data_IF_237929957283
#
_entry.id   IF_237929957283
#
_cell.length_a   1.000
_cell.length_b   1.000
_cell.length_c   1.000
_cell.angle_alpha   90.00
_cell.angle_beta   90.00
_cell.angle_gamma   90.00
#
_symmetry.space_group_name_H-M   'P 1'
#
loop_
_entity.id
_entity.type
_entity.pdbx_description
1 polymer ?
#
# COMPACT_ATOMS: atom_id res chain seq x y z
N UNK A 1 -11.49 -0.51 -15.62
CA UNK A 1 -11.62 -1.62 -14.64
C UNK A 1 -10.13 -1.43 -13.41
N UNK A 2 -10.66 -1.73 -12.36
CA UNK A 2 -9.16 -2.01 -11.64
C UNK A 2 -8.58 -3.58 -11.96
N UNK A 3 -7.11 -3.77 -12.21
CA UNK A 3 -6.50 -5.01 -11.89
C UNK A 3 -7.13 -5.35 -10.79
N UNK A 4 -7.89 -6.85 -11.26
CA UNK A 4 -8.07 -7.62 -9.72
C UNK A 4 -6.99 -8.16 -9.34
N UNK A 5 -5.73 -8.17 -9.67
CA UNK A 5 -4.92 -8.69 -8.77
C UNK A 5 -4.24 -7.81 -7.68
N UNK A 6 -4.42 -6.72 -8.33
CA UNK A 6 -4.37 -5.07 -7.43
C UNK A 6 -5.58 -5.54 -6.10
N UNK A 7 -6.42 -5.61 -6.50
CA UNK A 7 -7.35 -5.91 -5.46
C UNK A 7 -7.36 -6.77 -4.57
N UNK A 8 -6.58 -7.88 -5.07
CA UNK A 8 -6.31 -9.29 -3.91
C UNK A 8 -4.82 -8.68 -3.82
N UNK A 9 -4.11 -8.32 -3.90
CA UNK A 9 -2.86 -8.21 -3.48
C UNK A 9 -2.90 -6.89 -2.17
N UNK A 10 -3.56 -5.67 -2.52
CA UNK A 10 -3.67 -4.87 -1.88
C UNK A 10 -4.18 -5.27 -0.59
N UNK A 11 -5.49 -6.00 -0.42
CA UNK A 11 -6.31 -6.47 0.48
C UNK A 11 -5.61 -7.56 0.86
N UNK A 12 -5.15 -8.24 0.80
CA UNK A 12 -3.79 -9.11 1.34
C UNK A 12 -2.93 -8.42 2.08
N UNK A 13 -2.70 -7.47 1.83
CA UNK A 13 -1.20 -6.85 2.34
C UNK A 13 -1.54 -5.76 3.34
N UNK A 14 -3.23 -5.41 3.58
CA UNK A 14 -3.96 -4.35 4.68
C UNK A 14 -3.88 -5.81 5.49
N UNK A 15 -4.42 -6.67 5.52
CA UNK A 15 -4.94 -8.08 6.80
C UNK A 15 -3.40 -8.13 7.12
N UNK A 16 -2.39 -8.21 6.37
CA UNK A 16 -0.49 -8.83 6.85
C UNK A 16 -0.19 -7.58 7.94
N UNK A 17 -0.44 -6.06 7.41
CA UNK A 17 -0.09 -4.99 8.20
C UNK A 17 -1.22 -4.93 9.45
N UNK A 18 -2.10 -5.18 9.32
CA UNK A 18 -2.94 -5.44 10.55
C UNK A 18 -2.69 -6.62 11.62
N UNK A 19 -2.05 -7.51 10.88
CA UNK A 19 -1.06 -8.53 11.86
C UNK A 19 0.30 -7.89 12.59
N UNK A 20 0.95 -7.63 11.95
CA UNK A 20 2.32 -7.01 11.91
C UNK A 20 2.21 -5.75 12.89
N UNK A 21 1.06 -5.00 12.93
CA UNK A 21 0.73 -3.56 13.67
C UNK A 21 0.35 -3.96 15.53
N UNK A 22 -0.57 -5.19 15.03
CA UNK A 22 -1.10 -6.33 16.80
C UNK A 22 0.18 -6.47 17.18
N UNK A 23 1.16 -7.62 16.51
CA UNK A 23 2.18 -8.08 17.24
C UNK A 23 2.96 -6.90 17.77
N UNK A 24 3.41 -5.44 16.47
CA UNK A 24 4.45 -4.31 17.50
C UNK A 24 3.45 -3.60 18.71
N UNK A 25 2.37 -3.70 18.66
CA UNK A 25 1.56 -3.09 19.72
C UNK A 25 1.90 -3.88 20.76
N UNK A 26 1.81 -4.77 20.38
CA UNK A 26 1.98 -6.11 21.98
C UNK A 26 3.22 -5.62 22.82
N UNK A 27 4.34 -5.66 21.80
CA UNK A 27 5.86 -5.29 22.01
C UNK A 27 5.83 -3.79 23.15
N UNK A 28 4.98 -3.00 22.65
CA UNK A 28 4.64 -1.86 23.02
C UNK A 28 5.81 -0.37 22.48
N UNK A 29 6.47 -0.14 21.38
CA UNK A 29 7.07 -0.31 20.00
C UNK A 29 6.54 0.83 19.29
N UNK A 30 7.39 2.60 19.57
CA UNK A 30 6.82 3.43 18.59
C UNK A 30 5.72 3.48 18.54
N UNK A 31 4.38 3.65 19.11
CA UNK A 31 2.86 3.40 18.87
C UNK A 31 2.67 4.93 17.73
N UNK A 32 2.89 6.13 17.82
CA UNK A 32 2.39 7.08 17.13
C UNK A 32 3.21 6.79 15.79
N UNK A 33 4.17 5.81 15.27
CA UNK A 33 4.82 5.46 14.04
C UNK A 33 3.74 4.52 13.33
N UNK A 34 3.94 3.42 14.80
CA UNK A 34 2.85 2.13 14.51
C UNK A 34 1.54 3.03 13.65
N UNK A 35 0.93 3.92 14.12
CA UNK A 35 -0.30 3.82 13.81
C UNK A 35 -0.20 4.27 11.81
N UNK A 36 1.18 5.75 11.91
CA UNK A 36 1.44 5.83 10.42
C UNK A 36 1.58 4.66 9.45
N UNK A 37 1.87 3.83 9.86
CA UNK A 37 2.38 2.65 9.41
C UNK A 37 0.68 1.39 8.74
N UNK A 38 0.30 1.57 9.87
CA UNK A 38 -1.24 1.21 9.94
C UNK A 38 -2.57 2.04 8.59
N UNK A 39 -2.25 3.11 8.71
CA UNK A 39 -3.01 4.08 8.02
C UNK A 39 -2.39 3.84 6.49
N UNK A 40 -1.13 3.94 6.19
CA UNK A 40 -0.67 4.56 5.29
C UNK A 40 -0.97 2.61 4.05
N UNK A 41 0.05 1.86 4.90
CA UNK A 41 -0.73 0.15 4.18
C UNK A 41 -1.72 -0.27 4.17
N UNK A 42 -3.01 0.32 4.74
CA UNK A 42 -4.20 -0.39 4.77
C UNK A 42 -5.09 1.37 3.30
N UNK A 43 -4.34 2.35 3.69
CA UNK A 43 -5.09 3.31 2.34
C UNK A 43 -4.45 2.52 0.89
N UNK A 44 -3.51 1.91 1.12
CA UNK A 44 -3.47 1.42 -0.70
C UNK A 44 -4.69 1.06 -1.38
N UNK A 45 -5.11 -0.35 -0.70
CA UNK A 45 -6.08 -1.12 -0.77
C UNK A 45 -7.61 -0.41 -0.52
N UNK A 46 -7.65 0.53 0.16
CA UNK A 46 -8.90 1.28 0.26
C UNK A 46 -8.75 2.34 -0.87
N UNK A 47 -7.74 2.98 -1.57
CA UNK A 47 -8.12 3.62 -2.85
C UNK A 47 -8.20 3.12 -4.30
N UNK A 48 -7.72 1.44 -4.06
CA UNK A 48 -7.84 0.87 -5.25
C UNK A 48 -9.30 0.31 -4.42
N UNK A 49 -9.64 -0.14 -3.96
CA UNK A 49 -11.22 -0.04 -3.98
C UNK A 49 -12.25 0.67 -4.53
N UNK A 50 -11.94 2.03 -4.32
CA UNK A 50 -12.60 2.94 -3.94
C UNK A 50 -12.44 3.27 -5.56
N UNK A 51 -11.01 3.37 -6.69
CA UNK A 51 -11.33 3.49 -8.17
C UNK A 51 -12.48 2.72 -8.93
N UNK A 52 -12.69 1.30 -8.35
CA UNK A 52 -13.77 0.49 -9.19
C UNK A 52 -15.11 1.40 -9.01
N UNK A 53 -14.92 2.54 -8.09
CA UNK A 53 -16.66 3.34 -7.97
C UNK A 53 -16.36 4.51 -8.75
N UNK A 54 -15.73 4.90 -9.15
CA UNK A 54 -14.57 6.04 -9.70
C UNK A 54 -16.00 6.61 -11.03
N UNK A 55 -15.93 8.48 -10.54
CA UNK A 55 -16.99 8.73 -11.53
C UNK A 55 -16.48 8.72 -12.84
N UNK A 56 -15.27 9.02 -13.41
CA UNK A 56 -14.75 9.41 -14.39
C UNK A 56 -13.17 9.08 -14.54
N UNK A 57 -12.84 8.57 -15.77
CA UNK A 57 -11.06 8.34 -16.17
C UNK A 57 -10.30 8.68 -15.43
N UNK A 58 -10.96 10.37 -15.41
CA UNK A 58 -9.65 11.40 -14.56
C UNK A 58 -9.74 10.73 -12.89
N UNK A 59 -10.84 10.23 -12.44
CA UNK A 59 -11.14 9.99 -10.78
C UNK A 59 -10.56 8.86 -10.78
N UNK A 60 -10.42 7.66 -11.31
CA UNK A 60 -9.79 6.45 -11.52
C UNK A 60 -8.31 6.67 -11.17
N UNK A 61 -7.92 7.68 -12.27
CA UNK A 61 -6.44 7.80 -12.08
C UNK A 61 -6.23 8.34 -10.83
N UNK A 62 -6.80 9.35 -10.29
CA UNK A 62 -6.52 9.97 -9.51
C UNK A 62 -6.76 8.78 -7.96
N UNK A 63 -7.29 7.71 -7.84
CA UNK A 63 -7.56 7.31 -6.85
C UNK A 63 -6.04 6.26 -6.99
N UNK A 64 -5.85 5.92 -8.14
CA UNK A 64 -4.43 4.97 -8.49
C UNK A 64 -3.41 5.98 -7.70
N UNK A 65 -3.12 6.88 -7.94
CA UNK A 65 -1.99 7.58 -7.27
C UNK A 65 -1.73 8.11 -6.47
N UNK A 66 -3.51 8.35 -5.74
CA UNK A 66 -3.38 8.30 -4.43
C UNK A 66 -2.68 6.94 -3.83
N UNK A 67 -3.26 5.66 -4.08
CA UNK A 67 -2.65 4.52 -3.82
C UNK A 67 -1.07 4.31 -3.60
N UNK A 68 -0.80 4.72 -5.14
CA UNK A 68 0.62 4.77 -5.47
C UNK A 68 1.39 5.51 -4.00
N UNK A 69 1.16 6.77 -3.81
CA UNK A 69 1.57 8.03 -2.72
C UNK A 69 1.66 7.11 -1.47
N UNK A 70 0.33 6.26 -0.85
CA UNK A 70 0.77 5.48 -0.08
C UNK A 70 1.65 4.58 0.12
N UNK A 71 1.95 4.12 -1.13
CA UNK A 71 3.31 2.51 -1.13
C UNK A 71 3.84 3.38 -0.90
N UNK A 72 4.66 4.33 -1.14
CA UNK A 72 5.87 4.97 -0.91
C UNK A 72 5.88 5.35 0.67
N UNK A 73 5.10 5.69 1.20
CA UNK A 73 4.81 6.31 2.33
C UNK A 73 4.83 5.37 3.30
N UNK A 74 4.09 3.98 2.76
CA UNK A 74 4.88 2.37 3.58
C UNK A 74 5.66 1.89 3.38
N UNK A 75 6.55 2.52 2.36
CA UNK A 75 8.11 2.08 1.84
C UNK A 75 9.02 2.48 3.48
N UNK A 76 8.44 3.55 3.45
CA UNK A 76 9.45 4.73 4.47
C UNK A 76 9.20 4.54 5.43
N UNK A 77 7.74 4.20 6.32
CA UNK A 77 7.68 3.68 7.38
C UNK A 77 8.34 2.58 8.01
N UNK A 78 7.83 1.29 6.70
CA UNK A 78 8.84 -0.47 6.93
C UNK A 78 10.36 -0.39 7.13
N UNK A 79 11.13 0.89 6.16
CA UNK A 79 12.46 0.96 6.15
C UNK A 79 13.11 1.40 7.59
N UNK A 80 11.81 2.41 8.03
CA UNK A 80 12.27 3.39 9.78
C UNK A 80 12.18 2.06 10.88
N UNK A 81 11.44 1.42 10.63
CA UNK A 81 11.38 0.02 11.59
C UNK A 81 12.29 -1.08 11.28
N UNK A 82 12.62 -1.07 10.17
CA UNK A 82 14.31 -2.22 9.77
C UNK A 82 14.77 -1.38 10.25
N UNK A 83 15.23 -0.40 10.24
CA UNK A 83 16.23 0.33 10.68
C UNK A 83 16.63 0.67 12.11
N UNK A 84 15.45 0.84 12.99
CA UNK A 84 15.53 0.68 14.32
C UNK A 84 15.67 -0.36 14.98
N UNK A 85 15.09 -0.88 14.37
CA UNK A 85 15.26 -2.83 14.34
C UNK A 85 14.55 -3.25 15.54
N UNK A 86 12.35 -2.73 15.20
CA UNK A 86 12.32 -3.25 15.77
C UNK A 86 11.39 -4.46 15.75
N UNK A 87 11.86 -4.82 14.67
CA UNK A 87 11.40 -6.19 14.01
C UNK A 87 12.46 -7.03 13.05
N UNK A 88 12.19 -8.08 12.98
CA UNK A 88 12.96 -9.06 12.40
C UNK A 88 13.37 -8.89 11.11
N UNK A 89 14.20 -9.27 10.25
CA UNK A 89 14.93 -8.96 8.57
C UNK A 89 14.04 -9.53 7.63
N UNK A 90 13.41 -10.67 8.25
CA UNK A 90 12.16 -11.48 7.71
C UNK A 90 11.01 -10.87 7.48
N UNK A 91 10.69 -10.50 8.49
CA UNK A 91 8.94 -9.90 8.63
C UNK A 91 9.48 -8.43 7.68
N UNK A 92 10.52 -8.17 7.64
CA UNK A 92 10.94 -6.70 6.90
C UNK A 92 10.80 -6.83 5.33
N UNK A 93 11.46 -8.05 4.94
CA UNK A 93 11.79 -8.22 3.34
C UNK A 93 10.14 -8.89 3.16
N UNK A 94 9.80 -9.46 3.92
CA UNK A 94 8.16 -9.86 3.04
C UNK A 94 7.57 -8.57 2.47
N UNK A 95 7.10 -7.81 3.79
CA UNK A 95 6.37 -7.15 4.10
C UNK A 95 6.73 -6.21 2.97
N UNK A 96 7.83 -5.74 2.62
CA UNK A 96 8.94 -4.73 1.68
C UNK A 96 8.64 -5.68 0.23
N UNK A 97 8.64 -6.90 0.00
CA UNK A 97 8.34 -7.54 -1.24
C UNK A 97 7.10 -6.87 -1.70
N UNK A 98 5.85 -7.13 -0.96
CA UNK A 98 4.39 -7.28 -1.28
C UNK A 98 4.49 -5.90 -1.31
N UNK A 99 4.92 -4.34 -0.84
CA UNK A 99 4.43 -3.29 -0.78
C UNK A 99 5.24 -3.10 -2.58
N UNK A 100 6.64 -3.54 -2.66
CA UNK A 100 7.07 -3.47 -4.32
C UNK A 100 6.16 -3.76 -5.23
N UNK A 101 5.60 -5.23 -5.07
CA UNK A 101 4.65 -5.60 -6.45
C UNK A 101 3.63 -4.52 -6.35
N UNK A 102 2.82 -4.15 -4.83
CA UNK A 102 2.17 -2.94 -5.54
C UNK A 102 2.15 -1.95 -6.04
N UNK A 103 3.20 -1.14 -5.63
CA UNK A 103 3.63 -0.20 -6.56
C UNK A 103 4.01 0.03 -8.04
N UNK A 104 4.30 -1.02 -8.45
CA UNK A 104 4.83 -1.73 -9.35
C UNK A 104 3.52 -1.85 -10.58
N UNK A 105 2.75 -2.80 -9.82
CA UNK A 105 1.41 -2.85 -10.89
C UNK A 105 0.38 -1.40 -10.66
N UNK A 106 0.43 -0.91 -9.87
CA UNK A 106 0.08 0.87 -9.82
C UNK A 106 0.93 1.17 -11.02
N UNK A 107 1.78 1.68 -11.25
CA UNK A 107 2.74 2.14 -11.95
C UNK A 107 1.93 2.20 -13.28
N UNK A 108 1.82 0.44 -13.46
CA UNK A 108 1.67 0.05 -15.10
C UNK A 108 0.16 0.07 -15.04
N UNK A 109 -0.67 0.03 -14.35
CA UNK A 109 -1.89 0.04 -14.49
C UNK A 109 -2.24 2.18 -14.63
N UNK A 110 -1.81 2.90 -13.89
CA UNK A 110 -1.94 4.43 -14.11
C UNK A 110 -1.26 4.60 -15.02
N UNK A 111 0.13 3.86 -15.88
CA UNK A 111 0.56 4.53 -17.54
C UNK A 111 -0.69 4.16 -18.24
N UNK A 112 -1.05 2.81 -18.34
CA UNK A 112 -2.05 2.13 -18.83
C UNK A 112 -3.17 3.07 -19.25
N UNK A 113 -3.53 3.06 -17.82
CA UNK A 113 -4.78 4.32 -17.67
C UNK A 113 -4.80 5.65 -18.49
N UNK A 114 -3.36 6.06 -18.41
CA UNK A 114 -2.91 7.58 -19.23
C UNK A 114 -3.49 7.64 -20.27
N UNK A 115 -2.47 6.82 -21.00
CA UNK A 115 -2.74 6.35 -22.46
C UNK A 115 -4.40 6.13 -23.06
N UNK A 116 -5.02 5.46 -22.52
CA UNK A 116 -6.32 4.83 -22.50
C UNK A 116 -6.93 6.67 -22.67
N UNK A 117 -6.60 7.53 -22.14
CA UNK A 117 -7.39 8.81 -21.39
C UNK A 117 -7.54 9.90 -22.66
N UNK A 118 -6.04 9.48 -23.32
CA UNK A 118 -5.38 10.49 -24.29
C UNK A 118 -6.14 9.81 -25.67
N UNK A 119 -7.12 8.61 -26.15
CA UNK A 119 -7.43 8.43 -27.11
C UNK A 119 -9.19 9.00 -27.14
#
# INVERSE_FOLDING_TARGET
>A
MADNQLVILSKAFAVDIIGLCESLRERKKATAILNQLLRSGTSIGANIHEANYASSKADFINKFQIALKECYETDYWLEIFHDSKVRSDEEYSNMFSQCSKLRKRLIASITTAKKNAER
#
